data_IF_745534859468
#
_entry.id   IF_745534859468
#
_cell.length_a   1.000
_cell.length_b   1.000
_cell.length_c   1.000
_cell.angle_alpha   90.00
_cell.angle_beta   90.00
_cell.angle_gamma   90.00
#
_symmetry.space_group_name_H-M   'P 1'
#
loop_
_entity.id
_entity.type
_entity.pdbx_description
1 polymer ?
#
# COMPACT_ATOMS: atom_id res chain seq x y z
N UNK A 1 -15.19 2.93 -9.64
CA UNK A 1 -16.33 3.10 -8.99
C UNK A 1 -15.99 5.01 -9.37
N UNK A 2 -15.11 5.69 -9.20
CA UNK A 2 -14.70 6.80 -8.98
C UNK A 2 -14.77 7.48 -10.42
N UNK A 3 -14.50 7.08 -11.59
CA UNK A 3 -14.52 7.38 -12.78
C UNK A 3 -15.85 7.25 -13.19
N UNK A 4 -16.88 6.53 -13.37
CA UNK A 4 -18.35 6.34 -13.86
C UNK A 4 -19.09 7.39 -13.35
N UNK A 5 -19.30 8.63 -12.15
CA UNK A 5 -19.88 9.19 -11.87
C UNK A 5 -19.89 10.52 -12.75
N UNK A 6 -18.57 10.98 -13.19
CA UNK A 6 -18.92 12.12 -14.04
C UNK A 6 -19.18 12.10 -15.37
N UNK A 7 -18.90 10.88 -16.19
CA UNK A 7 -19.06 9.96 -16.93
C UNK A 7 -20.90 10.16 -17.29
N UNK A 8 -21.28 10.07 -16.32
CA UNK A 8 -22.94 9.71 -16.13
C UNK A 8 -23.47 11.11 -16.02
N UNK A 9 -22.91 11.95 -15.06
CA UNK A 9 -23.05 13.51 -15.04
C UNK A 9 -23.02 14.13 -16.48
N UNK A 10 -21.70 14.02 -17.33
CA UNK A 10 -22.19 14.53 -18.32
C UNK A 10 -22.86 14.29 -19.43
N UNK A 11 -23.26 13.07 -19.14
CA UNK A 11 -24.64 11.69 -20.20
C UNK A 11 -25.73 12.90 -19.76
N UNK A 12 -25.92 12.74 -18.30
CA UNK A 12 -27.37 13.34 -17.77
C UNK A 12 -27.45 14.68 -18.52
N UNK A 13 -26.37 15.81 -18.21
CA UNK A 13 -26.09 17.10 -18.52
C UNK A 13 -26.81 17.33 -20.06
N UNK A 14 -26.01 16.11 -21.23
CA UNK A 14 -26.27 16.22 -22.35
C UNK A 14 -27.75 15.74 -22.65
N UNK A 15 -28.03 15.30 -22.35
CA UNK A 15 -29.74 14.72 -21.92
C UNK A 15 -30.92 15.84 -22.00
N UNK A 16 -30.32 16.61 -20.86
CA UNK A 16 -30.45 17.86 -20.00
C UNK A 16 -31.03 19.31 -21.42
N UNK A 17 -29.64 19.14 -21.96
CA UNK A 17 -29.27 20.21 -22.22
C UNK A 17 -30.03 19.82 -24.07
N UNK A 18 -30.07 18.78 -24.41
CA UNK A 18 -30.41 18.06 -26.03
C UNK A 18 -32.10 18.39 -25.60
N UNK A 19 -32.83 18.17 -24.56
CA UNK A 19 -33.76 18.41 -24.46
C UNK A 19 -34.46 19.93 -24.18
N UNK A 20 -33.46 20.97 -23.96
CA UNK A 20 -34.06 22.16 -23.46
C UNK A 20 -33.33 22.74 -24.87
N UNK A 21 -32.95 22.14 -25.66
CA UNK A 21 -32.30 22.72 -27.15
C UNK A 21 -33.68 22.42 -27.85
N UNK A 22 -34.03 21.22 -27.79
CA UNK A 22 -35.28 20.78 -28.66
C UNK A 22 -36.47 21.94 -28.18
N UNK A 23 -36.60 22.25 -26.79
CA UNK A 23 -37.91 23.19 -26.13
C UNK A 23 -37.66 24.54 -26.91
N UNK A 24 -36.43 24.74 -26.53
CA UNK A 24 -36.39 26.43 -26.83
C UNK A 24 -36.24 26.36 -28.76
N UNK A 25 -36.08 25.90 -29.69
CA UNK A 25 -35.45 26.17 -30.85
C UNK A 25 -36.16 24.87 -31.38
N UNK A 26 -37.32 24.18 -31.22
CA UNK A 26 -38.14 23.57 -31.81
C UNK A 26 -39.97 24.75 -32.60
N UNK A 27 -39.99 25.19 -31.96
CA UNK A 27 -41.56 26.30 -31.76
C UNK A 27 -41.04 27.02 -33.23
N UNK A 28 -39.66 27.84 -32.90
CA UNK A 28 -39.20 28.73 -33.64
C UNK A 28 -39.05 28.38 -35.11
N UNK A 29 -38.39 26.78 -34.94
CA UNK A 29 -38.12 26.28 -36.90
C UNK A 29 -39.67 25.76 -37.15
N UNK A 30 -40.91 24.94 -36.31
CA UNK A 30 -41.95 25.49 -36.80
C UNK A 30 -42.51 25.89 -37.32
N UNK A 31 -42.21 27.34 -36.98
CA UNK A 31 -43.14 28.45 -37.32
C UNK A 31 -42.35 28.66 -38.89
N UNK A 32 -41.41 28.92 -38.96
CA UNK A 32 -40.77 29.44 -40.14
C UNK A 32 -40.83 28.16 -41.67
N UNK A 33 -41.07 26.69 -40.75
CA UNK A 33 -41.54 25.98 -42.02
C UNK A 33 -42.82 25.99 -42.51
N UNK A 34 -43.51 26.24 -41.60
CA UNK A 34 -45.11 26.49 -42.40
C UNK A 34 -45.17 27.99 -42.98
N UNK A 35 -44.39 28.62 -42.66
CA UNK A 35 -44.83 30.09 -43.26
C UNK A 35 -45.20 30.41 -44.29
N UNK A 36 -44.58 29.69 -45.47
CA UNK A 36 -45.21 29.52 -46.98
C UNK A 36 -46.29 29.26 -46.88
N UNK A 37 -46.89 28.08 -46.53
CA UNK A 37 -47.99 27.69 -46.31
C UNK A 37 -49.03 28.47 -46.38
N UNK A 38 -48.48 29.14 -44.71
CA UNK A 38 -49.75 30.06 -44.11
C UNK A 38 -49.87 31.58 -45.24
N UNK A 39 -48.59 32.15 -45.44
CA UNK A 39 -48.83 32.83 -46.96
C UNK A 39 -49.62 32.63 -48.03
N UNK A 40 -49.75 31.21 -48.47
CA UNK A 40 -50.36 30.88 -49.69
C UNK A 40 -51.54 30.77 -49.34
N UNK A 41 -51.96 30.04 -48.04
CA UNK A 41 -53.27 30.27 -47.33
C UNK A 41 -53.98 31.90 -47.49
N UNK A 42 -52.91 32.69 -46.86
CA UNK A 42 -53.60 34.03 -46.48
C UNK A 42 -53.88 34.82 -48.13
N UNK A 43 -53.26 34.21 -48.76
CA UNK A 43 -53.49 34.46 -50.72
C UNK A 43 -54.73 34.57 -51.24
N UNK A 44 -55.02 33.12 -50.88
CA UNK A 44 -55.79 32.25 -51.54
C UNK A 44 -57.20 33.10 -50.46
N UNK A 45 -57.15 32.99 -49.40
CA UNK A 45 -58.37 34.13 -48.37
C UNK A 45 -58.52 35.56 -49.46
N UNK A 46 -57.23 36.12 -49.87
CA UNK A 46 -57.94 37.65 -50.31
C UNK A 46 -58.16 37.40 -51.29
N UNK A 47 -57.66 36.26 -52.57
CA UNK A 47 -58.50 36.62 -54.01
C UNK A 47 -59.59 35.88 -53.64
N UNK A 48 -59.87 35.09 -52.78
CA UNK A 48 -61.32 34.78 -52.46
C UNK A 48 -62.08 36.18 -52.13
N UNK A 49 -62.03 36.99 -51.33
CA UNK A 49 -62.70 38.21 -50.50
C UNK A 49 -62.64 39.15 -51.87
N UNK A 50 -61.61 39.03 -52.32
CA UNK A 50 -61.76 40.09 -54.16
C UNK A 50 -62.57 39.27 -54.85
N UNK A 51 -62.75 38.18 -55.29
CA UNK A 51 -63.78 37.21 -56.04
C UNK A 51 -65.08 37.26 -55.71
N UNK A 52 -65.43 37.51 -54.27
CA UNK A 52 -66.57 37.60 -53.47
C UNK A 52 -67.25 38.94 -54.12
N UNK A 53 -66.39 40.35 -53.24
CA UNK A 53 -66.52 41.56 -54.06
C UNK A 53 -66.98 42.19 -55.66
N UNK A 54 -66.55 41.87 -56.67
CA UNK A 54 -66.69 41.61 -57.85
C UNK A 54 -67.64 40.82 -58.86
N UNK A 55 -68.01 39.53 -57.70
CA UNK A 55 -69.10 38.60 -58.29
C UNK A 55 -70.72 39.43 -58.38
N UNK A 56 -71.40 39.31 -59.20
CA UNK A 56 -72.91 39.45 -59.22
C UNK A 56 -73.58 38.47 -57.79
N UNK A 57 -73.59 37.31 -57.39
CA UNK A 57 -74.22 36.68 -57.31
C UNK A 57 -72.99 35.73 -55.88
N UNK A 58 -72.50 36.88 -55.12
CA UNK A 58 -71.38 36.25 -53.94
C UNK A 58 -71.45 34.59 -53.43
N UNK A 59 -73.24 34.22 -52.69
CA UNK A 59 -73.35 32.98 -52.75
C UNK A 59 -72.81 32.13 -53.23
N UNK A 60 -73.19 31.92 -54.24
CA UNK A 60 -73.16 31.24 -55.36
C UNK A 60 -71.55 31.08 -55.60
N UNK A 61 -70.92 31.81 -55.77
CA UNK A 61 -69.15 32.04 -56.28
C UNK A 61 -68.57 30.95 -54.57
N UNK A 62 -69.35 31.35 -53.38
CA UNK A 62 -68.54 30.74 -52.46
C UNK A 62 -68.22 28.92 -52.24
N UNK A 63 -70.43 28.71 -52.57
CA UNK A 63 -70.01 27.83 -52.54
C UNK A 63 -69.36 26.53 -54.08
N UNK A 64 -69.18 27.38 -54.81
CA UNK A 64 -68.60 26.89 -55.90
C UNK A 64 -66.86 26.97 -55.41
N UNK A 65 -66.86 27.64 -54.96
CA UNK A 65 -65.01 27.61 -54.31
C UNK A 65 -64.81 26.89 -53.03
N UNK A 66 -65.85 26.57 -52.19
CA UNK A 66 -65.64 25.89 -50.83
C UNK A 66 -66.14 24.18 -52.02
N UNK A 67 -66.96 23.91 -52.88
CA UNK A 67 -66.56 22.72 -53.53
C UNK A 67 -65.55 22.55 -54.05
N UNK A 68 -64.47 23.30 -54.71
CA UNK A 68 -63.25 23.41 -55.49
C UNK A 68 -62.01 23.32 -54.24
N UNK A 69 -62.26 23.72 -52.99
CA UNK A 69 -61.12 23.51 -51.91
C UNK A 69 -60.92 22.47 -51.65
N UNK A 70 -62.22 21.13 -52.24
CA UNK A 70 -62.21 19.28 -51.92
C UNK A 70 -62.46 19.23 -50.59
N UNK A 71 -61.52 18.16 -50.36
CA UNK A 71 -61.07 17.28 -49.40
C UNK A 71 -59.99 18.06 -48.96
N UNK A 72 -59.17 19.14 -49.30
CA UNK A 72 -57.88 19.13 -48.28
C UNK A 72 -57.72 19.19 -47.27
N UNK A 73 -57.62 18.67 -46.30
CA UNK A 73 -56.92 18.50 -44.71
C UNK A 73 -57.08 19.74 -44.30
N UNK A 74 -55.56 20.90 -45.15
CA UNK A 74 -55.03 22.06 -44.49
C UNK A 74 -56.02 23.05 -44.32
N UNK A 75 -56.64 23.14 -45.71
CA UNK A 75 -57.35 24.25 -45.54
C UNK A 75 -58.84 24.17 -45.57
N UNK A 76 -59.53 25.02 -44.66
CA UNK A 76 -61.02 24.66 -44.33
C UNK A 76 -62.08 25.39 -44.19
N UNK A 77 -63.26 25.83 -44.60
CA UNK A 77 -63.91 26.71 -44.60
C UNK A 77 -65.29 26.79 -43.91
N UNK A 78 -64.86 27.57 -42.62
CA UNK A 78 -66.09 27.45 -41.97
C UNK A 78 -66.92 28.38 -42.10
N UNK A 79 -68.32 28.26 -41.83
CA UNK A 79 -69.23 29.35 -41.71
C UNK A 79 -69.70 29.83 -40.34
N UNK A 80 -69.83 30.96 -40.52
CA UNK A 80 -70.18 31.68 -39.30
C UNK A 80 -71.63 31.04 -38.19
N UNK A 81 -71.34 30.09 -37.38
CA UNK A 81 -72.08 29.92 -36.43
C UNK A 81 -72.16 28.29 -36.33
N UNK A 82 -71.60 27.38 -36.78
CA UNK A 82 -71.21 26.40 -36.59
C UNK A 82 -70.07 25.77 -35.23
N UNK A 83 -70.86 25.22 -34.65
CA UNK A 83 -70.13 24.96 -33.22
C UNK A 83 -68.50 24.65 -32.96
N UNK A 84 -67.69 24.93 -32.74
CA UNK A 84 -66.16 24.41 -32.20
C UNK A 84 -66.41 22.75 -31.49
N UNK A 85 -66.48 21.64 -32.64
CA UNK A 85 -65.78 20.28 -32.30
C UNK A 85 -64.39 20.28 -31.56
N UNK A 86 -64.02 20.54 -30.42
CA UNK A 86 -62.72 20.22 -30.24
C UNK A 86 -63.14 18.62 -29.60
N UNK A 87 -62.54 18.04 -30.63
CA UNK A 87 -61.98 16.52 -30.36
C UNK A 87 -60.80 16.59 -30.04
N UNK A 88 -60.11 15.42 -29.06
CA UNK A 88 -58.27 15.34 -29.20
C UNK A 88 -58.04 15.08 -30.07
N UNK A 89 -57.41 15.56 -30.95
CA UNK A 89 -56.51 15.35 -32.43
C UNK A 89 -55.82 14.33 -31.68
N UNK A 90 -55.87 13.22 -32.28
CA UNK A 90 -55.55 11.81 -32.45
C UNK A 90 -54.04 12.16 -33.19
N UNK A 91 -52.98 12.15 -33.51
CA UNK A 91 -51.82 12.66 -34.11
C UNK A 91 -51.50 11.22 -34.56
N UNK A 92 -52.21 10.80 -35.62
CA UNK A 92 -51.40 9.06 -35.92
C UNK A 92 -50.79 9.62 -37.44
N UNK A 93 -49.48 9.39 -37.36
CA UNK A 93 -48.86 8.96 -38.63
C UNK A 93 -49.01 7.82 -39.31
N UNK A 94 -48.88 7.89 -40.52
CA UNK A 94 -48.61 6.57 -41.22
C UNK A 94 -47.27 5.58 -40.89
N UNK A 95 -46.47 6.22 -40.14
CA UNK A 95 -45.15 5.32 -40.04
C UNK A 95 -44.88 5.28 -38.52
N UNK A 96 -45.93 5.74 -37.33
CA UNK A 96 -45.44 5.47 -36.04
C UNK A 96 -46.34 6.15 -34.98
N UNK A 97 -46.30 6.00 -33.89
CA UNK A 97 -46.71 7.21 -32.78
C UNK A 97 -45.83 7.54 -32.38
N UNK A 98 -46.25 9.08 -32.06
CA UNK A 98 -44.64 10.10 -31.36
C UNK A 98 -45.83 9.78 -29.77
N UNK A 99 -45.12 9.75 -28.81
CA UNK A 99 -45.46 9.34 -27.52
C UNK A 99 -45.75 11.20 -27.22
N UNK A 100 -46.90 10.97 -26.61
CA UNK A 100 -47.85 12.23 -25.79
C UNK A 100 -46.67 13.47 -24.83
N UNK A 101 -46.12 12.46 -24.34
CA UNK A 101 -45.24 13.17 -23.35
C UNK A 101 -43.89 13.97 -24.28
N UNK A 102 -43.62 13.61 -25.35
CA UNK A 102 -42.54 14.75 -25.99
C UNK A 102 -43.21 15.41 -26.60
N UNK A 103 -44.41 15.57 -27.37
CA UNK A 103 -45.38 16.14 -27.90
C UNK A 103 -45.49 17.64 -26.64
N UNK A 104 -45.82 16.85 -25.09
CA UNK A 104 -46.17 18.19 -24.14
C UNK A 104 -44.70 18.80 -23.98
N UNK A 105 -43.54 18.13 -24.15
CA UNK A 105 -42.26 19.32 -24.29
C UNK A 105 -42.05 20.06 -25.18
N UNK A 106 -42.67 19.68 -26.36
CA UNK A 106 -42.32 20.60 -27.08
C UNK A 106 -42.29 21.81 -27.18
N UNK A 107 -43.63 22.09 -26.39
CA UNK A 107 -44.82 23.17 -25.93
C UNK A 107 -45.08 23.93 -27.55
N UNK A 108 -46.33 22.71 -28.60
CA UNK A 108 -46.29 23.31 -30.18
C UNK A 108 -47.15 24.67 -30.47
N UNK A 109 -46.29 25.71 -30.67
CA UNK A 109 -47.06 26.69 -31.21
C UNK A 109 -48.26 26.26 -31.81
N UNK A 110 -49.15 27.52 -31.73
CA UNK A 110 -50.62 27.73 -32.31
C UNK A 110 -50.43 27.89 -34.30
N UNK A 111 -50.07 27.25 -35.16
CA UNK A 111 -49.49 27.41 -36.23
C UNK A 111 -50.82 27.43 -37.32
N UNK A 112 -51.71 27.31 -36.52
CA UNK A 112 -53.23 27.39 -36.87
C UNK A 112 -53.47 28.77 -37.35
N UNK A 113 -54.01 29.37 -38.24
CA UNK A 113 -54.54 30.70 -38.74
C UNK A 113 -55.75 30.53 -39.06
N UNK A 114 -56.99 31.41 -39.11
CA UNK A 114 -58.12 32.26 -39.41
C UNK A 114 -58.23 32.98 -39.93
N UNK A 115 -58.63 33.13 -41.24
CA UNK A 115 -58.65 34.66 -41.97
C UNK A 115 -60.59 34.89 -42.38
N UNK A 116 -60.87 35.79 -41.75
CA UNK A 116 -62.37 35.82 -41.86
C UNK A 116 -62.61 36.25 -43.51
N UNK A 117 -64.00 36.13 -43.73
CA UNK A 117 -64.22 36.06 -45.32
C UNK A 117 -65.60 36.71 -44.98
N UNK A 118 -65.29 37.98 -46.11
CA UNK A 118 -66.77 38.88 -45.77
C UNK A 118 -67.32 38.93 -47.06
N UNK A 119 -69.21 39.50 -46.81
CA UNK A 119 -69.68 39.87 -48.29
C UNK A 119 -70.43 41.11 -47.96
N UNK A 120 -70.19 41.57 -48.41
CA UNK A 120 -70.85 43.54 -48.18
C UNK A 120 -70.73 43.71 -46.83
N UNK A 121 -69.51 43.44 -45.90
CA UNK A 121 -69.57 44.05 -44.99
C UNK A 121 -69.94 43.33 -43.90
N UNK A 122 -70.45 41.79 -44.32
CA UNK A 122 -71.21 40.76 -42.82
C UNK A 122 -70.18 39.92 -42.89
N UNK A 123 -69.47 39.20 -42.04
CA UNK A 123 -68.53 38.05 -42.06
C UNK A 123 -69.58 36.91 -41.94
N UNK A 124 -69.31 36.19 -42.68
CA UNK A 124 -70.43 35.28 -43.38
C UNK A 124 -68.98 33.68 -42.81
N UNK A 125 -68.25 33.27 -43.05
CA UNK A 125 -67.36 33.04 -42.50
C UNK A 125 -65.76 33.00 -42.45
N UNK A 126 -65.25 32.17 -42.31
CA UNK A 126 -63.58 32.18 -42.11
C UNK A 126 -63.06 30.78 -42.57
N UNK A 127 -61.76 31.06 -43.27
CA UNK A 127 -61.15 30.38 -43.83
C UNK A 127 -59.89 30.01 -42.32
N UNK A 128 -59.89 28.59 -42.24
CA UNK A 128 -59.32 27.77 -41.43
C UNK A 128 -57.74 26.85 -41.85
N UNK A 129 -56.33 27.66 -42.12
CA UNK A 129 -55.67 26.95 -42.07
C UNK A 129 -55.42 25.82 -41.08
N UNK A 130 -55.10 24.86 -41.10
CA UNK A 130 -54.79 24.34 -39.78
C UNK A 130 -53.87 23.12 -40.64
N UNK A 131 -52.37 22.91 -40.85
CA UNK A 131 -50.89 22.38 -41.33
C UNK A 131 -51.24 20.92 -40.39
N UNK A 132 -50.67 19.66 -41.13
CA UNK A 132 -50.42 18.76 -40.42
C UNK A 132 -49.11 18.44 -39.87
N UNK A 133 -48.80 18.82 -38.72
CA UNK A 133 -47.86 18.85 -38.20
C UNK A 133 -46.94 17.63 -38.03
N UNK A 134 -48.05 16.04 -38.14
CA UNK A 134 -47.41 14.97 -37.94
C UNK A 134 -46.17 14.15 -38.00
N UNK A 135 -46.00 14.82 -39.25
CA UNK A 135 -44.63 13.98 -40.34
C UNK A 135 -44.07 14.69 -39.51
N UNK A 136 -43.74 16.48 -39.82
CA UNK A 136 -42.69 17.18 -38.58
C UNK A 136 -42.43 16.74 -37.16
N UNK A 137 -43.52 17.02 -36.54
CA UNK A 137 -43.22 15.95 -35.37
C UNK A 137 -42.99 14.27 -35.07
N UNK A 138 -42.59 13.61 -35.97
CA UNK A 138 -42.02 12.46 -35.87
C UNK A 138 -40.89 12.33 -36.47
N UNK A 139 -40.74 13.06 -37.70
CA UNK A 139 -39.03 13.70 -38.06
C UNK A 139 -38.50 13.99 -36.31
N UNK A 140 -38.36 14.93 -35.66
CA UNK A 140 -38.03 15.30 -34.79
C UNK A 140 -37.36 14.02 -33.26
N UNK A 141 -39.03 13.72 -33.61
CA UNK A 141 -38.84 12.29 -32.47
C UNK A 141 -37.71 11.08 -32.61
N UNK A 142 -37.67 10.74 -34.38
CA UNK A 142 -36.39 9.88 -34.75
C UNK A 142 -35.25 10.39 -34.38
N UNK A 143 -35.10 11.51 -34.58
CA UNK A 143 -33.75 12.54 -34.20
C UNK A 143 -33.26 12.43 -32.95
N UNK A 144 -34.45 12.89 -31.96
CA UNK A 144 -34.55 12.82 -30.66
C UNK A 144 -33.89 10.90 -30.36
N UNK A 145 -34.65 10.28 -30.76
CA UNK A 145 -34.18 8.85 -30.96
C UNK A 145 -32.56 8.36 -30.82
N UNK A 146 -32.45 8.71 -32.44
CA UNK A 146 -30.90 9.00 -32.58
C UNK A 146 -29.62 9.47 -31.73
N UNK A 147 -30.12 10.66 -31.56
CA UNK A 147 -29.37 11.87 -30.43
C UNK A 147 -29.05 10.63 -29.02
N UNK A 148 -30.10 10.45 -28.49
CA UNK A 148 -30.18 9.57 -27.18
C UNK A 148 -29.39 8.13 -27.42
N UNK A 149 -29.78 7.46 -28.46
CA UNK A 149 -28.95 6.16 -28.75
C UNK A 149 -27.30 6.31 -28.75
N UNK A 150 -27.28 6.98 -29.70
CA UNK A 150 -25.79 7.81 -30.09
C UNK A 150 -25.01 8.07 -29.12
N UNK A 151 -25.46 9.08 -28.01
CA UNK A 151 -24.60 8.95 -26.81
C UNK A 151 -24.40 8.33 -25.74
N UNK A 152 -25.61 7.21 -25.78
CA UNK A 152 -25.63 5.80 -24.72
C UNK A 152 -24.69 4.96 -25.28
N UNK A 153 -24.52 5.16 -26.53
CA UNK A 153 -23.45 3.69 -27.03
C UNK A 153 -21.67 4.65 -27.01
N UNK A 154 -21.90 5.97 -26.74
CA UNK A 154 -20.63 6.67 -26.86
C UNK A 154 -20.16 6.59 -24.92
N UNK A 155 -21.56 6.42 -24.26
CA UNK A 155 -21.23 6.67 -22.82
C UNK A 155 -20.82 4.85 -22.62
N UNK A 156 -21.26 4.21 -23.16
CA UNK A 156 -20.96 2.64 -23.02
C UNK A 156 -19.51 2.08 -23.56
N UNK A 157 -18.98 2.88 -24.46
CA UNK A 157 -18.06 2.94 -24.82
C UNK A 157 -17.10 3.58 -24.24
N UNK A 158 -16.83 4.27 -23.90
CA UNK A 158 -16.03 5.35 -23.39
C UNK A 158 -15.91 4.68 -21.57
N UNK A 159 -16.73 4.04 -20.82
CA UNK A 159 -17.06 3.84 -19.62
C UNK A 159 -16.04 1.87 -20.01
N UNK A 160 -16.34 1.53 -21.20
CA UNK A 160 -15.64 0.25 -21.60
C UNK A 160 -13.95 0.63 -21.07
N UNK A 161 -13.34 1.58 -22.41
CA UNK A 161 -12.09 1.74 -21.91
C UNK A 161 -11.83 1.88 -20.62
N UNK A 162 -12.18 2.63 -20.06
CA UNK A 162 -12.25 3.20 -18.58
C UNK A 162 -11.81 1.96 -17.79
N UNK A 163 -12.76 1.21 -17.42
CA UNK A 163 -12.63 -0.32 -16.73
C UNK A 163 -11.42 -1.00 -17.55
N UNK A 164 -11.22 -1.04 -18.71
CA UNK A 164 -9.87 -2.14 -19.62
C UNK A 164 -8.64 -1.34 -19.06
N UNK A 165 -8.51 0.07 -19.39
CA UNK A 165 -7.21 0.84 -18.96
C UNK A 165 -6.98 0.93 -17.16
N UNK A 166 -8.44 0.94 -16.63
CA UNK A 166 -8.08 0.90 -15.28
C UNK A 166 -7.46 -0.39 -14.65
N UNK A 167 -8.15 -1.97 -15.32
CA UNK A 167 -7.17 -2.88 -14.89
C UNK A 167 -6.29 -2.88 -15.82
N UNK A 168 -5.81 -2.71 -17.13
CA UNK A 168 -4.72 -3.24 -17.61
C UNK A 168 -3.54 -2.52 -17.25
N UNK A 169 -3.62 -0.60 -16.85
CA UNK A 169 -2.50 -0.01 -16.30
C UNK A 169 -2.12 0.48 -15.09
N UNK A 170 -3.39 0.54 -14.27
CA UNK A 170 -3.37 0.88 -12.87
C UNK A 170 -2.81 -0.32 -12.06
N UNK A 171 -3.42 -1.89 -12.31
CA UNK A 171 -3.27 -2.38 -11.17
C UNK A 171 -1.76 -3.32 -11.15
N UNK A 172 -1.41 -3.01 -12.04
CA UNK A 172 0.30 -3.96 -12.13
C UNK A 172 1.70 -3.10 -11.63
N UNK A 173 0.61 -1.54 -11.73
CA UNK A 173 1.67 -0.39 -11.20
C UNK A 173 1.29 -0.37 -9.55
N UNK A 174 0.40 -1.00 -8.70
CA UNK A 174 0.18 -1.15 -7.83
C UNK A 174 1.37 -2.13 -6.95
N UNK A 175 1.02 -3.28 -7.84
CA UNK A 175 1.82 -4.51 -7.55
C UNK A 175 3.29 -4.14 -7.18
N UNK A 176 3.40 -3.11 -8.60
CA UNK A 176 5.35 -2.63 -8.18
C UNK A 176 5.41 -1.58 -7.39
N UNK A 177 4.49 -0.94 -6.88
CA UNK A 177 4.78 0.32 -5.88
C UNK A 177 5.00 -1.01 -4.76
N UNK A 178 3.62 -1.52 -4.12
CA UNK A 178 3.65 -2.82 -3.15
C UNK A 178 5.19 -3.65 -2.98
N UNK A 179 5.40 -4.10 -3.91
CA UNK A 179 6.80 -4.91 -4.54
C UNK A 179 7.82 -3.78 -3.84
N UNK A 180 7.99 -2.82 -4.07
CA UNK A 180 9.58 -1.65 -4.29
C UNK A 180 9.21 -1.68 -2.90
N UNK A 181 8.02 -1.33 -1.80
CA UNK A 181 7.80 -1.12 -0.56
C UNK A 181 8.46 -2.89 0.45
N UNK A 182 7.90 -3.25 -0.38
CA UNK A 182 8.53 -4.65 0.42
C UNK A 182 10.04 -5.14 0.52
N UNK A 183 10.79 -4.43 -0.78
CA UNK A 183 11.90 -4.46 -0.97
C UNK A 183 12.68 -3.41 0.29
N UNK A 184 12.19 -2.43 0.66
CA UNK A 184 12.50 -0.83 1.28
C UNK A 184 12.44 -1.59 2.70
N UNK A 185 11.96 -2.71 3.15
CA UNK A 185 12.13 -3.27 4.53
C UNK A 185 12.98 -4.39 4.59
N UNK A 186 13.48 -4.89 3.37
CA UNK A 186 13.85 -6.07 3.58
C UNK A 186 14.08 -7.56 2.60
N UNK A 187 12.56 -7.27 2.70
CA UNK A 187 11.72 -8.79 2.25
C UNK A 187 12.04 -9.14 0.43
N UNK A 188 12.61 -8.95 0.20
CA UNK A 188 13.42 -9.64 -1.10
C UNK A 188 12.54 -10.75 -1.54
N UNK A 189 12.28 -11.92 -0.94
CA UNK A 189 12.05 -13.50 -1.28
C UNK A 189 10.86 -13.36 -2.35
N UNK A 190 9.97 -12.63 -2.41
CA UNK A 190 8.71 -12.39 -2.78
C UNK A 190 8.52 -11.54 -3.96
N UNK A 191 8.61 -11.97 -5.59
CA UNK A 191 8.65 -11.45 -6.50
C UNK A 191 7.44 -10.57 -7.20
N UNK A 192 7.09 -9.69 -7.58
CA UNK A 192 6.64 -8.88 -8.39
C UNK A 192 5.65 -9.25 -9.46
N UNK A 193 4.57 -9.29 -9.83
CA UNK A 193 3.63 -10.25 -10.34
C UNK A 193 4.11 -9.34 -11.67
N UNK A 194 4.90 -10.02 -12.93
CA UNK A 194 5.25 -9.21 -14.48
C UNK A 194 4.13 -9.34 -15.26
N UNK A 195 2.88 -8.41 -15.02
CA UNK A 195 1.72 -8.33 -15.69
C UNK A 195 1.65 -7.01 -15.97
N UNK A 196 0.66 -6.53 -17.20
CA UNK A 196 0.72 -5.11 -17.64
C UNK A 196 1.03 -5.03 -18.98
N UNK A 197 1.01 -3.66 -19.02
CA UNK A 197 1.76 -2.92 -20.61
C UNK A 197 3.19 -3.58 -20.28
N UNK A 198 4.26 -3.24 -22.05
CA UNK A 198 5.09 -4.41 -21.85
C UNK A 198 6.21 -2.80 -21.18
N UNK A 199 6.14 -2.13 -20.61
CA UNK A 199 6.83 -0.82 -20.31
C UNK A 199 7.05 -1.44 -18.27
N UNK A 200 5.59 -1.31 -18.53
CA UNK A 200 5.40 -1.97 -17.06
C UNK A 200 6.08 -3.26 -16.37
N UNK A 201 5.79 -4.24 -17.43
CA UNK A 201 6.58 -5.37 -17.03
C UNK A 201 8.00 -5.35 -17.23
N UNK A 202 8.50 -4.83 -18.08
CA UNK A 202 9.88 -4.55 -18.10
C UNK A 202 10.64 -4.05 -16.83
N UNK A 203 10.30 -2.96 -16.25
CA UNK A 203 9.97 -2.23 -14.97
C UNK A 203 9.98 -3.26 -13.75
N UNK A 204 9.26 -4.22 -13.85
CA UNK A 204 8.82 -5.57 -12.78
C UNK A 204 10.00 -6.74 -12.84
N UNK A 205 10.32 -6.63 -13.71
CA UNK A 205 11.40 -7.74 -14.23
C UNK A 205 12.82 -7.39 -13.90
N UNK A 206 12.83 -5.98 -13.79
CA UNK A 206 14.32 -5.26 -13.65
C UNK A 206 14.16 -4.92 -12.08
N UNK A 207 13.34 -4.83 -11.65
CA UNK A 207 12.79 -5.10 -10.15
C UNK A 207 12.80 -5.90 -9.04
N UNK A 208 12.78 -7.53 -10.13
CA UNK A 208 12.97 -8.30 -9.60
C UNK A 208 14.69 -8.94 -9.52
N UNK A 209 14.87 -9.03 -10.74
CA UNK A 209 16.31 -9.50 -10.84
C UNK A 209 17.39 -8.30 -10.20
N UNK A 210 16.62 -7.26 -9.36
CA UNK A 210 17.76 -6.21 -8.69
C UNK A 210 17.30 -6.96 -7.22
N UNK A 211 16.03 -7.35 -6.92
CA UNK A 211 15.67 -8.34 -5.91
C UNK A 211 16.32 -9.48 -5.29
N UNK A 212 16.38 -10.07 -6.82
CA UNK A 212 17.56 -11.39 -6.99
C UNK A 212 18.86 -11.15 -5.96
N UNK A 213 19.60 -9.92 -6.76
CA UNK A 213 20.56 -9.73 -6.37
C UNK A 213 20.78 -9.11 -5.30
N UNK A 214 19.92 -8.27 -4.62
CA UNK A 214 20.00 -8.03 -3.24
C UNK A 214 19.92 -9.24 -2.20
N UNK A 215 19.07 -10.21 -2.27
CA UNK A 215 19.12 -10.87 -1.80
C UNK A 215 20.54 -11.99 -1.50
N UNK A 216 20.90 -12.18 -2.98
CA UNK A 216 22.26 -13.04 -3.35
C UNK A 216 23.35 -11.72 -2.36
N UNK A 217 23.66 -10.67 -1.88
CA UNK A 217 24.64 -9.80 -1.27
C UNK A 217 24.14 -10.09 -0.02
N UNK A 218 22.80 -10.12 0.51
CA UNK A 218 22.57 -9.80 1.87
C UNK A 218 22.68 -11.71 2.65
N UNK A 219 22.45 -12.58 1.64
CA UNK A 219 23.05 -14.41 2.30
C UNK A 219 24.30 -13.83 2.23
N UNK A 220 25.11 -13.78 0.86
CA UNK A 220 26.41 -13.79 1.18
C UNK A 220 27.25 -12.88 2.24
N UNK A 221 26.97 -11.87 2.27
CA UNK A 221 27.02 -10.73 3.70
C UNK A 221 27.12 -11.62 5.02
N UNK A 222 25.87 -12.35 5.05
CA UNK A 222 25.25 -13.02 6.30
C UNK A 222 26.31 -14.47 6.09
N UNK A 223 26.36 -14.60 5.55
CA UNK A 223 27.44 -15.97 5.01
C UNK A 223 29.10 -15.43 5.31
N UNK A 224 29.61 -14.52 5.29
CA UNK A 224 30.90 -13.85 5.50
C UNK A 224 31.00 -13.42 6.80
N UNK A 225 29.77 -12.82 7.59
CA UNK A 225 29.75 -12.44 8.82
C UNK A 225 30.11 -13.67 10.07
N UNK A 226 29.21 -14.66 9.62
CA UNK A 226 29.20 -16.10 10.58
C UNK A 226 30.71 -17.05 10.06
N UNK A 227 31.21 -16.76 9.06
CA UNK A 227 32.77 -16.90 9.24
C UNK A 227 33.45 -15.94 10.18
N UNK A 228 33.68 -14.78 9.90
CA UNK A 228 34.29 -13.60 10.62
C UNK A 228 34.26 -14.54 12.55
N UNK A 229 32.73 -14.54 12.22
CA UNK A 229 32.58 -14.49 13.73
C UNK A 229 33.11 -16.15 14.33
N UNK A 230 32.89 -17.71 13.22
CA UNK A 230 33.75 -18.52 13.55
C UNK A 230 34.86 -18.46 13.46
N UNK A 231 35.79 -17.78 12.81
CA UNK A 231 37.40 -18.02 12.80
C UNK A 231 37.76 -16.74 13.85
N UNK A 232 36.90 -15.83 14.44
CA UNK A 232 37.38 -15.26 15.46
C UNK A 232 37.27 -15.98 16.82
N UNK A 233 36.36 -17.42 17.04
CA UNK A 233 36.14 -17.65 18.29
C UNK A 233 36.97 -19.00 17.79
N UNK A 234 37.42 -19.21 17.12
CA UNK A 234 38.45 -20.47 16.77
C UNK A 234 40.03 -19.91 16.73
N UNK A 235 40.19 -18.67 16.52
CA UNK A 235 41.86 -17.76 17.23
C UNK A 235 41.83 -17.83 18.50
N UNK A 236 40.58 -16.85 19.03
CA UNK A 236 40.60 -17.43 20.76
C UNK A 236 40.67 -18.27 21.34
N UNK A 237 40.17 -19.60 20.81
CA UNK A 237 40.46 -20.70 21.36
C UNK A 237 42.08 -21.70 21.40
N UNK A 238 42.52 -20.72 20.12
CA UNK A 238 43.83 -21.29 19.70
C UNK A 238 44.90 -20.66 20.94
N UNK A 239 44.77 -19.18 21.02
CA UNK A 239 45.35 -18.45 21.62
C UNK A 239 45.34 -18.85 23.07
N UNK A 240 43.73 -19.19 23.72
CA UNK A 240 43.80 -19.48 24.91
C UNK A 240 44.77 -21.19 25.08
N UNK A 241 44.86 -22.05 24.17
CA UNK A 241 45.40 -23.54 23.82
C UNK A 241 47.42 -22.90 24.50
N UNK A 242 47.68 -21.51 23.56
CA UNK A 242 49.09 -21.72 23.31
C UNK A 242 49.40 -20.90 24.94
N UNK A 243 48.70 -20.08 25.23
CA UNK A 243 48.59 -18.73 27.23
C UNK A 243 48.50 -20.38 28.13
N UNK A 244 47.93 -21.32 27.71
CA UNK A 244 47.51 -22.26 29.03
C UNK A 244 49.16 -23.68 28.40
N UNK A 245 49.55 -24.23 27.58
CA UNK A 245 50.83 -25.02 27.18
C UNK A 245 51.86 -24.34 27.38
N UNK A 246 52.12 -22.62 26.81
CA UNK A 246 53.44 -22.22 27.10
C UNK A 246 53.54 -21.51 28.63
N UNK A 247 52.42 -20.69 29.13
CA UNK A 247 52.56 -19.97 30.02
C UNK A 247 52.53 -21.01 31.72
N UNK A 248 51.57 -22.02 31.55
CA UNK A 248 51.19 -22.45 32.59
C UNK A 248 52.55 -23.04 33.30
N UNK A 249 53.09 -24.22 32.51
CA UNK A 249 53.84 -24.87 32.87
C UNK A 249 55.51 -24.13 33.18
N UNK A 250 55.88 -22.51 32.12
CA UNK A 250 56.92 -21.84 32.52
C UNK A 250 56.37 -21.47 34.30
N UNK A 251 55.28 -21.22 34.39
CA UNK A 251 55.20 -20.28 35.38
C UNK A 251 55.00 -21.13 36.62
N UNK A 252 54.91 -22.44 36.88
CA UNK A 252 54.94 -23.47 37.71
C UNK A 252 56.71 -24.21 37.90
N UNK A 253 57.04 -23.93 36.90
CA UNK A 253 59.07 -24.31 36.97
C UNK A 253 59.66 -23.17 37.95
N UNK A 254 58.80 -21.96 37.35
CA UNK A 254 59.68 -20.90 38.38
C UNK A 254 59.38 -20.88 39.72
N UNK A 255 58.37 -21.16 40.12
CA UNK A 255 57.73 -21.62 41.08
C UNK A 255 58.18 -22.50 42.20
N UNK A 256 58.64 -23.67 41.58
CA UNK A 256 59.03 -24.88 42.31
C UNK A 256 60.62 -24.55 42.46
N UNK A 257 61.22 -23.88 41.44
CA UNK A 257 62.51 -23.50 41.44
C UNK A 257 63.15 -22.12 42.45
N UNK A 258 62.01 -21.73 42.75
CA UNK A 258 62.07 -20.38 43.54
C UNK A 258 61.53 -20.71 45.35
N UNK A 259 61.12 -21.95 45.51
CA UNK A 259 60.61 -22.99 46.43
C UNK A 259 61.92 -23.35 46.96
N UNK A 260 62.34 -23.71 45.68
CA UNK A 260 63.57 -25.08 46.51
C UNK A 260 64.56 -24.15 46.73
N UNK A 261 64.52 -22.87 46.31
CA UNK A 261 65.99 -21.94 46.05
C UNK A 261 66.07 -21.57 47.63
N UNK A 262 64.33 -21.25 48.12
CA UNK A 262 64.81 -20.34 49.37
C UNK A 262 64.84 -21.64 50.67
N UNK A 263 64.33 -23.10 50.20
CA UNK A 263 64.32 -24.30 51.19
C UNK A 263 66.04 -24.72 51.32
N UNK A 264 66.74 -24.59 50.43
CA UNK A 264 68.60 -24.44 49.95
C UNK A 264 69.27 -23.21 51.01
N UNK A 265 68.40 -22.02 51.02
CA UNK A 265 69.60 -20.79 51.84
C UNK A 265 69.35 -21.28 53.55
N UNK A 266 70.61 -20.83 53.96
CA UNK A 266 70.55 -21.04 55.28
C UNK A 266 69.76 -19.87 56.25
N UNK A 267 68.93 -19.93 57.45
CA UNK A 267 68.42 -19.50 58.16
C UNK A 267 68.86 -18.05 58.60
N UNK A 268 70.25 -18.19 58.51
CA UNK A 268 70.55 -16.42 58.78
C UNK A 268 71.09 -15.33 57.81
N UNK A 269 70.25 -15.51 56.74
CA UNK A 269 70.55 -14.76 55.64
C UNK A 269 69.14 -13.85 54.97
N UNK A 270 68.55 -12.65 55.76
CA UNK A 270 67.67 -11.93 55.60
C UNK A 270 67.56 -11.63 53.86
N UNK A 271 68.87 -11.41 53.10
CA UNK A 271 68.05 -10.65 51.89
C UNK A 271 67.96 -11.39 50.80
N UNK A 272 68.27 -12.48 50.40
CA UNK A 272 68.06 -13.88 49.37
C UNK A 272 66.78 -14.27 49.53
N UNK A 273 66.17 -14.46 50.89
CA UNK A 273 64.82 -14.81 51.30
C UNK A 273 64.04 -14.06 50.71
N UNK A 274 63.51 -12.57 51.28
CA UNK A 274 62.94 -11.61 50.67
C UNK A 274 63.00 -11.38 49.07
N UNK A 275 63.73 -11.05 48.67
CA UNK A 275 64.01 -11.60 46.62
C UNK A 275 63.47 -12.62 46.76
N UNK A 276 63.47 -14.06 46.84
CA UNK A 276 62.84 -15.01 46.41
C UNK A 276 61.33 -14.92 46.82
N UNK A 277 61.02 -14.32 48.41
CA UNK A 277 59.14 -14.13 48.33
C UNK A 277 58.71 -13.37 47.37
N UNK A 278 59.77 -11.98 47.06
CA UNK A 278 58.99 -11.25 46.08
C UNK A 278 58.84 -11.87 44.44
N UNK A 279 59.67 -12.87 44.29
CA UNK A 279 59.56 -13.57 43.06
C UNK A 279 58.15 -14.40 43.00
N UNK A 280 57.87 -15.03 44.48
CA UNK A 280 56.68 -15.78 44.28
C UNK A 280 55.24 -15.22 44.33
N UNK A 281 55.51 -13.95 44.74
CA UNK A 281 54.02 -13.22 44.87
C UNK A 281 53.86 -12.59 43.04
N UNK A 282 55.10 -12.11 42.46
CA UNK A 282 55.16 -12.34 41.20
C UNK A 282 54.35 -13.05 40.55
N UNK A 283 55.05 -14.18 40.46
CA UNK A 283 53.95 -15.71 39.70
C UNK A 283 52.92 -15.76 39.77
N UNK A 284 52.66 -15.55 41.20
CA UNK A 284 51.08 -15.73 41.93
C UNK A 284 50.28 -14.63 40.84
N UNK A 285 50.85 -13.59 40.59
CA UNK A 285 49.89 -12.41 40.28
C UNK A 285 49.94 -13.07 38.78
N UNK A 286 51.30 -13.06 38.31
CA UNK A 286 51.07 -13.57 36.95
C UNK A 286 50.32 -14.98 36.25
N UNK A 287 50.12 -15.59 37.43
CA UNK A 287 49.24 -16.80 37.65
C UNK A 287 48.03 -16.44 37.26
N UNK A 288 47.84 -16.04 38.36
CA UNK A 288 46.29 -15.39 38.59
C UNK A 288 45.79 -13.93 37.36
N UNK A 289 46.55 -13.08 36.91
CA UNK A 289 46.49 -12.55 35.71
C UNK A 289 46.40 -13.26 34.14
N UNK A 290 46.99 -14.54 33.88
CA UNK A 290 47.21 -15.36 32.92
C UNK A 290 45.69 -16.42 32.90
N UNK A 291 45.31 -17.13 34.03
CA UNK A 291 43.95 -17.67 34.53
C UNK A 291 42.46 -16.61 33.83
N UNK A 292 42.84 -15.38 34.22
CA UNK A 292 41.10 -14.29 34.05
C UNK A 292 42.08 -14.01 32.45
N UNK A 293 42.91 -13.74 32.08
CA UNK A 293 42.80 -13.91 30.83
C UNK A 293 42.56 -15.10 29.68
N UNK A 294 42.88 -16.28 30.26
CA UNK A 294 41.87 -17.93 29.75
C UNK A 294 40.89 -17.30 30.01
N UNK A 295 40.23 -17.53 30.71
CA UNK A 295 39.01 -17.43 31.28
C UNK A 295 37.59 -16.32 30.32
N UNK A 296 38.67 -15.22 29.95
CA UNK A 296 38.01 -14.24 28.91
C UNK A 296 37.99 -15.13 27.12
N UNK A 297 39.28 -15.35 26.77
CA UNK A 297 39.87 -15.93 25.89
C UNK A 297 38.46 -16.96 24.79
N UNK A 298 38.86 -17.88 26.35
CA UNK A 298 37.91 -19.53 26.43
C UNK A 298 36.95 -19.59 27.22
N UNK A 299 35.49 -19.48 27.15
CA UNK A 299 34.63 -19.83 28.03
C UNK A 299 34.80 -21.42 28.14
N UNK A 300 35.52 -22.39 28.96
CA UNK A 300 35.51 -23.91 28.30
C UNK A 300 34.14 -24.45 28.91
N UNK A 301 33.35 -22.92 30.20
CA UNK A 301 32.26 -23.69 30.43
C UNK A 301 31.13 -24.28 29.06
N UNK A 302 31.46 -23.84 28.30
CA UNK A 302 29.82 -23.83 27.06
C UNK A 302 29.95 -25.17 26.82
N UNK A 303 30.77 -26.25 26.18
CA UNK A 303 31.07 -27.04 25.49
C UNK A 303 30.99 -28.44 26.79
N UNK A 304 31.32 -28.05 28.20
CA UNK A 304 31.68 -29.53 29.26
C UNK A 304 30.24 -29.43 29.92
N UNK A 305 29.72 -27.88 30.46
CA UNK A 305 28.89 -27.55 31.25
C UNK A 305 27.08 -27.56 30.61
N UNK A 306 27.24 -26.98 29.92
CA UNK A 306 26.31 -26.14 28.94
C UNK A 306 25.72 -24.76 29.24
N UNK A 307 25.05 -24.45 28.46
CA UNK A 307 25.10 -22.94 27.95
C UNK A 307 24.14 -21.92 29.31
N UNK A 308 23.31 -22.63 30.25
CA UNK A 308 22.75 -22.52 31.31
C UNK A 308 23.94 -22.18 32.60
N UNK A 309 24.37 -23.63 32.63
CA UNK A 309 25.40 -23.42 33.92
C UNK A 309 26.55 -22.52 32.99
N UNK A 310 26.96 -22.26 32.10
CA UNK A 310 28.52 -21.33 31.77
C UNK A 310 27.55 -19.70 32.35
N UNK A 311 26.28 -19.49 31.85
CA UNK A 311 26.24 -18.48 32.42
C UNK A 311 25.39 -18.26 34.10
N UNK A 312 25.40 -18.96 34.67
CA UNK A 312 25.63 -19.39 36.18
C UNK A 312 26.87 -18.64 36.68
N UNK A 313 27.58 -19.92 35.72
CA UNK A 313 29.19 -19.37 36.27
C UNK A 313 29.53 -18.23 36.33
N UNK A 314 29.36 -17.28 35.42
CA UNK A 314 29.37 -15.71 34.62
C UNK A 314 29.17 -14.98 35.77
N UNK A 315 27.49 -15.34 36.11
CA UNK A 315 26.99 -14.31 36.61
C UNK A 315 27.45 -14.23 38.05
N UNK A 316 27.55 -15.66 38.49
CA UNK A 316 28.79 -15.89 39.88
C UNK A 316 30.00 -15.15 39.79
N UNK A 317 30.89 -14.91 38.93
CA UNK A 317 31.73 -14.46 39.34
C UNK A 317 32.17 -12.86 39.07
N UNK A 318 31.08 -12.29 38.14
CA UNK A 318 30.31 -11.26 38.54
C UNK A 318 30.55 -10.32 39.60
N UNK A 319 29.04 -11.35 40.48
CA UNK A 319 28.81 -11.34 41.69
C UNK A 319 30.09 -11.11 42.68
N UNK A 320 31.00 -11.57 42.62
CA UNK A 320 32.77 -11.64 43.48
C UNK A 320 33.28 -10.46 43.36
N UNK A 321 33.18 -9.64 41.84
CA UNK A 321 34.14 -8.95 41.79
C UNK A 321 33.01 -7.39 41.69
N UNK A 322 31.84 -7.07 42.06
CA UNK A 322 30.85 -6.24 42.39
C UNK A 322 30.06 -6.74 43.44
N UNK A 323 30.31 -6.81 44.81
CA UNK A 323 29.42 -7.77 46.05
C UNK A 323 28.16 -6.35 46.16
N UNK A 324 28.50 -5.11 45.77
CA UNK A 324 27.34 -4.35 46.07
C UNK A 324 26.05 -4.05 44.74
N UNK A 325 26.06 -4.79 43.87
CA UNK A 325 25.68 -4.74 42.28
C UNK A 325 24.43 -6.14 42.81
N UNK A 326 23.13 -5.59 42.38
CA UNK A 326 21.81 -6.46 42.38
C UNK A 326 22.07 -7.11 41.39
N UNK A 327 22.17 -8.45 41.50
CA UNK A 327 22.26 -9.18 40.03
C UNK A 327 21.01 -9.89 40.43
N UNK A 328 20.33 -10.42 39.23
CA UNK A 328 19.35 -11.45 39.11
C UNK A 328 19.09 -12.05 37.99
N UNK A 329 19.28 -13.49 37.96
CA UNK A 329 19.16 -14.10 36.68
C UNK A 329 17.81 -14.75 36.07
N UNK A 330 17.22 -14.81 35.45
CA UNK A 330 16.67 -15.70 34.57
C UNK A 330 16.24 -16.45 33.67
N UNK A 331 17.09 -17.83 33.90
CA UNK A 331 17.86 -18.60 32.48
C UNK A 331 16.84 -19.64 32.43
N UNK A 332 16.00 -19.88 31.39
CA UNK A 332 15.53 -21.28 30.59
C UNK A 332 16.26 -22.24 30.33
N UNK A 333 15.86 -23.80 30.96
CA UNK A 333 16.36 -24.98 31.23
C UNK A 333 16.50 -25.24 29.76
N UNK A 334 15.72 -24.93 28.84
CA UNK A 334 15.55 -24.92 27.60
C UNK A 334 16.97 -24.30 26.58
N UNK A 335 17.34 -23.80 27.18
CA UNK A 335 18.74 -23.18 26.47
C UNK A 335 19.80 -24.31 26.14
N UNK A 336 19.85 -25.30 27.24
CA UNK A 336 20.92 -26.39 26.68
C UNK A 336 20.99 -27.47 25.71
N UNK A 337 19.72 -27.47 24.94
CA UNK A 337 19.55 -27.83 24.18
C UNK A 337 20.11 -27.26 22.21
N UNK A 338 20.46 -26.04 23.05
CA UNK A 338 20.76 -24.51 21.16
C UNK A 338 22.58 -25.61 21.70
N UNK A 339 23.03 -25.99 20.53
CA UNK A 339 24.34 -26.06 20.01
C UNK A 339 25.23 -25.03 19.02
N UNK A 340 26.39 -25.00 19.27
CA UNK A 340 26.97 -24.74 18.53
C UNK A 340 27.78 -23.00 18.64
N UNK A 341 27.35 -22.54 17.32
CA UNK A 341 27.43 -20.75 17.04
C UNK A 341 26.47 -20.49 18.24
N UNK A 342 25.33 -20.99 17.85
CA UNK A 342 24.29 -20.17 18.86
C UNK A 342 24.93 -19.33 20.17
N UNK A 343 24.90 -21.30 20.94
CA UNK A 343 25.34 -20.87 22.33
C UNK A 343 26.35 -20.17 22.76
N UNK A 344 27.19 -20.07 21.75
CA UNK A 344 28.37 -19.66 21.68
C UNK A 344 27.87 -17.38 21.75
N UNK A 345 27.15 -17.45 21.02
CA UNK A 345 26.60 -16.05 20.57
C UNK A 345 25.73 -15.71 21.70
N UNK A 346 25.06 -16.35 22.05
CA UNK A 346 24.14 -16.06 23.75
C UNK A 346 25.09 -15.82 24.93
N UNK A 347 26.22 -16.31 24.95
CA UNK A 347 26.89 -16.35 25.79
C UNK A 347 27.86 -15.34 26.01
N UNK A 348 28.36 -14.93 24.89
CA UNK A 348 29.06 -13.66 24.63
C UNK A 348 28.52 -12.29 24.60
N UNK A 349 27.24 -12.11 24.48
CA UNK A 349 26.45 -10.88 24.24
C UNK A 349 26.08 -10.99 25.81
N UNK A 350 25.71 -12.29 26.80
CA UNK A 350 25.54 -12.14 28.30
C UNK A 350 26.70 -11.37 28.37
N UNK A 351 27.80 -12.50 28.38
CA UNK A 351 29.37 -11.85 28.56
C UNK A 351 29.54 -10.00 28.37
N UNK A 352 29.67 -9.58 27.65
CA UNK A 352 29.76 -8.69 26.96
C UNK A 352 29.10 -7.31 27.64
N UNK A 353 27.60 -7.54 27.62
CA UNK A 353 26.36 -6.93 28.27
C UNK A 353 26.83 -6.49 29.91
N UNK A 354 26.98 -7.87 30.56
CA UNK A 354 27.57 -7.86 32.04
C UNK A 354 28.73 -6.74 32.15
N UNK A 355 29.78 -6.91 31.45
CA UNK A 355 31.10 -6.24 31.13
C UNK A 355 31.06 -5.09 31.33
N UNK A 356 30.48 -4.64 30.48
CA UNK A 356 29.62 -3.31 29.80
C UNK A 356 29.06 -2.55 31.54
N UNK A 357 28.08 -3.24 32.30
CA UNK A 357 27.35 -3.15 33.44
C UNK A 357 28.10 -2.70 34.38
N UNK A 358 29.40 -3.65 34.97
CA UNK A 358 30.44 -3.73 35.95
C UNK A 358 31.56 -2.53 35.21
N UNK A 359 31.38 -2.27 34.52
CA UNK A 359 32.53 -1.19 33.78
C UNK A 359 32.64 0.10 33.64
N UNK A 360 31.07 0.16 33.17
CA UNK A 360 30.33 1.60 32.03
C UNK A 360 28.99 2.47 33.33
N UNK A 361 28.53 1.29 33.58
CA UNK A 361 27.17 1.48 33.85
C UNK A 361 26.73 2.21 35.65
N UNK A 362 27.79 1.71 36.43
CA UNK A 362 27.81 2.53 37.49
C UNK A 362 26.27 1.97 38.38
N UNK A 363 25.61 0.89 37.70
CA UNK A 363 24.89 0.67 38.31
C UNK A 363 24.15 -0.14 39.94
N UNK A 364 23.40 -0.19 40.15
CA UNK A 364 22.51 -0.65 41.78
C UNK A 364 22.01 -1.93 41.40
N UNK A 365 21.28 -2.49 40.18
CA UNK A 365 20.95 -3.95 40.17
C UNK A 365 20.70 -4.00 38.42
N UNK A 366 21.39 -5.37 37.72
CA UNK A 366 20.94 -5.89 36.56
C UNK A 366 19.98 -6.88 37.02
N UNK A 367 19.57 -7.16 35.65
CA UNK A 367 18.32 -8.39 35.91
C UNK A 367 18.70 -8.75 34.09
N UNK A 368 19.03 -10.25 34.15
CA UNK A 368 20.00 -10.75 32.88
C UNK A 368 18.38 -11.57 33.20
N UNK A 369 17.79 -11.99 31.70
CA UNK A 369 16.78 -12.83 31.18
C UNK A 369 16.92 -13.62 29.77
N UNK A 370 17.11 -14.80 29.67
CA UNK A 370 17.41 -15.95 28.66
C UNK A 370 16.19 -17.01 28.88
N UNK A 371 14.95 -16.53 27.84
CA UNK A 371 14.56 -17.85 27.60
C UNK A 371 14.06 -18.04 25.90
N UNK A 372 13.86 -19.17 25.74
CA UNK A 372 13.36 -19.40 24.94
C UNK A 372 11.57 -19.95 24.99
N UNK A 373 10.71 -19.56 23.34
CA UNK A 373 9.81 -19.55 23.54
C UNK A 373 9.20 -20.21 21.51
N UNK A 374 9.19 -21.48 21.36
CA UNK A 374 8.94 -22.01 20.27
C UNK A 374 10.17 -21.98 18.95
N UNK A 375 10.23 -21.51 18.38
CA UNK A 375 11.51 -21.06 17.52
C UNK A 375 12.07 -19.90 17.89
N UNK A 376 11.93 -19.01 18.87
CA UNK A 376 12.94 -17.84 19.01
C UNK A 376 13.60 -17.44 20.51
N UNK A 377 14.73 -17.27 20.79
CA UNK A 377 15.51 -16.72 21.96
C UNK A 377 15.32 -15.86 22.03
N UNK A 378 15.10 -15.19 23.34
CA UNK A 378 15.24 -13.89 23.63
C UNK A 378 16.08 -14.11 24.54
N UNK A 379 17.14 -12.93 24.55
CA UNK A 379 18.18 -12.39 25.54
C UNK A 379 17.87 -11.01 25.53
N UNK A 380 17.52 -10.41 27.18
CA UNK A 380 17.30 -9.10 27.91
C UNK A 380 18.38 -9.51 28.91
N UNK A 381 19.27 -7.81 28.54
CA UNK A 381 20.03 -7.32 30.20
C UNK A 381 19.15 -6.25 30.31
N UNK A 382 18.79 -6.29 31.17
CA UNK A 382 18.41 -4.18 32.06
C UNK A 382 19.45 -3.87 33.51
N UNK A 383 19.92 -2.90 33.46
CA UNK A 383 20.47 -2.37 34.25
C UNK A 383 19.70 -0.49 34.58
N UNK A 384 20.47 -0.46 36.03
CA UNK A 384 19.40 0.68 36.58
C UNK A 384 20.50 2.01 36.51
N UNK A 385 21.91 1.73 35.58
CA UNK A 385 22.83 2.57 35.35
C UNK A 385 22.60 4.34 34.65
N UNK A 386 23.67 4.56 34.49
CA UNK A 386 24.07 6.06 33.94
C UNK A 386 23.02 6.24 31.97
N UNK A 387 23.43 4.91 31.69
CA UNK A 387 22.92 4.06 30.41
C UNK A 387 23.64 4.97 29.65
N UNK A 388 22.74 5.53 28.21
CA UNK A 388 24.40 5.59 26.88
C UNK A 388 23.50 6.94 26.05
N UNK A 389 24.37 7.79 25.86
CA UNK A 389 24.37 9.15 25.36
C UNK A 389 23.49 9.18 24.22
N UNK A 390 22.70 9.92 23.51
CA UNK A 390 22.15 9.66 22.16
C UNK A 390 22.78 10.12 20.97
N UNK A 391 23.36 9.08 20.15
CA UNK A 391 24.53 9.60 18.87
C UNK A 391 25.57 8.80 19.54
N UNK A 392 26.11 8.23 20.69
CA UNK A 392 27.91 7.96 20.93
C UNK A 392 27.94 7.01 19.79
N UNK A 393 29.37 6.44 19.41
CA UNK A 393 29.62 5.49 18.76
C UNK A 393 29.74 4.63 19.51
N UNK A 394 29.36 2.78 18.92
CA UNK A 394 29.59 2.17 19.84
C UNK A 394 30.74 1.99 19.84
N UNK A 395 30.87 1.11 20.88
CA UNK A 395 32.24 0.72 21.53
C UNK A 395 32.42 -0.69 21.01
N UNK A 396 33.31 -1.05 20.52
CA UNK A 396 33.84 -2.70 19.77
C UNK A 396 32.89 -3.89 20.39
N UNK A 397 32.67 -3.42 21.86
CA UNK A 397 32.06 -4.59 22.40
C UNK A 397 30.45 -4.27 21.99
N UNK A 398 29.60 -3.24 21.66
CA UNK A 398 28.62 -3.11 20.96
C UNK A 398 28.11 -3.60 19.91
N UNK A 399 29.27 -3.50 19.05
CA UNK A 399 29.36 -3.59 17.55
C UNK A 399 29.69 -5.00 17.52
N UNK A 400 30.46 -5.45 18.32
CA UNK A 400 30.59 -7.10 18.03
C UNK A 400 29.57 -7.86 18.58
N UNK A 401 28.58 -7.08 19.77
CA UNK A 401 27.76 -7.97 20.03
C UNK A 401 26.33 -7.92 18.82
N UNK A 402 26.29 -6.83 18.09
CA UNK A 402 25.24 -6.82 16.99
C UNK A 402 25.43 -7.41 15.83
N UNK A 403 26.63 -7.67 15.63
CA UNK A 403 27.35 -8.33 14.58
C UNK A 403 27.15 -9.92 14.26
N UNK A 404 27.51 -10.01 15.73
CA UNK A 404 27.52 -11.72 15.70
C UNK A 404 25.78 -11.98 15.78
N UNK A 405 24.88 -11.15 16.44
CA UNK A 405 22.98 -11.60 16.07
C UNK A 405 23.13 -11.40 15.28
N UNK A 406 23.04 -10.60 13.89
CA UNK A 406 22.86 -10.18 12.72
C UNK A 406 23.22 -11.33 11.73
N UNK A 407 25.15 -12.03 12.31
CA UNK A 407 25.38 -13.37 11.01
C UNK A 407 24.25 -14.44 11.23
N UNK A 408 23.74 -14.56 12.62
CA UNK A 408 22.44 -15.87 13.22
C UNK A 408 21.11 -15.26 12.93
N UNK A 409 20.45 -14.24 11.70
CA UNK A 409 19.45 -13.63 11.60
C UNK A 409 18.86 -13.23 12.96
N UNK A 410 19.26 -12.66 13.69
CA UNK A 410 19.06 -12.23 14.76
C UNK A 410 18.49 -10.82 14.97
N UNK A 411 17.76 -9.87 15.76
CA UNK A 411 17.80 -8.47 15.75
C UNK A 411 18.48 -8.10 17.32
N UNK A 412 19.35 -7.28 17.19
CA UNK A 412 19.76 -6.85 18.36
C UNK A 412 19.49 -5.13 18.54
N UNK A 413 18.63 -4.83 19.97
CA UNK A 413 18.33 -3.91 20.11
C UNK A 413 18.87 -3.03 21.74
N UNK A 414 19.47 -1.49 20.97
CA UNK A 414 19.61 -0.98 22.52
C UNK A 414 19.16 -0.07 23.00
N UNK A 415 17.98 0.11 23.83
CA UNK A 415 16.79 0.41 24.38
C UNK A 415 16.85 1.32 25.78
N UNK A 416 16.65 2.93 25.74
CA UNK A 416 16.35 2.89 27.34
C UNK A 416 15.09 2.83 27.21
N UNK A 417 14.32 2.13 28.68
CA UNK A 417 13.10 1.95 28.92
C UNK A 417 13.02 2.12 30.35
N UNK A 418 11.61 2.89 31.16
CA UNK A 418 11.54 2.89 32.64
C UNK A 418 12.79 3.40 32.98
N UNK A 419 13.67 4.28 32.77
CA UNK A 419 14.98 4.85 32.88
C UNK A 419 16.25 3.77 33.43
N UNK A 420 16.07 2.66 32.94
CA UNK A 420 16.70 1.60 32.99
C UNK A 420 17.46 1.30 31.27
N UNK A 421 18.56 1.21 31.15
CA UNK A 421 19.52 0.71 30.15
C UNK A 421 18.67 -0.96 30.00
N UNK A 422 18.88 -1.34 28.67
CA UNK A 422 17.93 -2.51 27.99
C UNK A 422 19.01 -2.80 26.44
N UNK A 423 19.62 -4.01 26.62
CA UNK A 423 20.18 -5.03 26.09
C UNK A 423 19.31 -5.88 25.48
N UNK A 424 17.95 -5.80 24.13
CA UNK A 424 17.63 -7.14 23.77
C UNK A 424 18.47 -7.87 22.44
N UNK A 425 18.06 -8.87 22.83
CA UNK A 425 18.68 -9.92 21.96
C UNK A 425 17.42 -10.85 21.09
N UNK A 426 17.27 -11.08 20.02
CA UNK A 426 16.24 -11.87 19.46
C UNK A 426 16.74 -13.30 18.15
N UNK A 427 16.75 -14.28 18.47
CA UNK A 427 17.95 -15.06 17.63
C UNK A 427 16.75 -16.45 17.52
N UNK A 428 16.46 -17.21 16.04
CA UNK A 428 16.06 -17.88 15.98
C UNK A 428 16.64 -19.57 16.01
N UNK A 429 15.99 -19.89 17.35
CA UNK A 429 16.40 -21.36 17.47
C UNK A 429 15.45 -22.11 17.25
N UNK A 430 16.23 -22.54 16.14
CA UNK A 430 15.79 -23.74 14.65
C UNK A 430 16.34 -25.20 15.49
N UNK A 431 15.91 -25.36 16.33
CA UNK A 431 16.02 -27.11 16.98
C UNK A 431 17.45 -27.94 15.44
N UNK A 432 18.73 -28.06 16.35
CA UNK A 432 19.03 -29.22 15.19
C UNK A 432 18.18 -30.20 15.33
N UNK A 433 17.29 -30.53 14.72
CA UNK A 433 16.76 -32.36 14.53
C UNK A 433 18.20 -32.80 14.20
N UNK A 434 18.91 -33.77 15.03
CA UNK A 434 19.45 -34.61 15.12
C UNK A 434 18.74 -35.74 14.79
N UNK A 435 18.01 -36.70 13.81
CA UNK A 435 18.04 -38.13 13.69
C UNK A 435 17.67 -38.94 14.56
N UNK A 436 17.16 -39.50 15.19
CA UNK A 436 17.27 -40.61 16.74
C UNK A 436 17.93 -42.01 15.15
N UNK A 437 18.52 -42.23 16.13
CA UNK A 437 19.31 -43.04 14.91
C UNK A 437 17.94 -44.09 15.34
N UNK A 438 17.86 -44.87 13.80
CA UNK A 438 16.91 -45.59 13.34
C UNK A 438 17.23 -47.65 14.44
N UNK A 439 16.53 -47.74 15.64
CA UNK A 439 16.71 -49.22 15.97
C UNK A 439 16.20 -50.03 14.60
N UNK A 440 17.48 -50.89 14.95
CA UNK A 440 17.74 -52.18 13.72
C UNK A 440 16.63 -53.45 14.44
#
# INVERSE_FOLDING_TARGET
>A
MRLLLPLGAMFLAALLLGGLALQLFAPAQLMDENEPAQRSAKAVAEALDSALRMSANPEQTLDAFVQALGTSEAIRFRRAGTPLSAGPVDIRTPLGRVPHWFIDIMAMPDVSASFPVTIKGKQIGEIMFAPDISADLYEKWIGFLALLSSGIALMLLTGSIAYFITGAAVGPLQNLGEGLTRMRSGDYARLIPSSGPPEIRRSSEEANELAKTLRKLSQDNRSLLRKIVSLQDDERQDIARDLHDELGPLLFGIRANTVALMESLPPDRAGPEASAQGILQSVEALQYANRRILDRLRPLYIQELGLERSIHTLLHNARAQAPDLQLSARIDPGLNAIDGLLSQTVYRVIQEAVTNVLRHANARSVQVTATRQDRELTVEISDDGIGFAAGQVFGRGLTGMQERVRALSGTFELLRENGRSLVRCRLPAISSEIPAPREA
#
